data_IF_771061113942
#
_entry.id   IF_771061113942
#
_cell.length_a   1.000
_cell.length_b   1.000
_cell.length_c   1.000
_cell.angle_alpha   90.00
_cell.angle_beta   90.00
_cell.angle_gamma   90.00
#
_symmetry.space_group_name_H-M   'P 1'
#
loop_
_entity.id
_entity.type
_entity.pdbx_description
1 polymer ?
#
# COMPACT_ATOMS: atom_id res chain seq x y z
N UNK A 1 6.98 21.76 -54.83
CA UNK A 1 7.60 21.18 -53.53
C UNK A 1 7.58 19.62 -53.29
N UNK A 2 8.19 18.75 -54.01
CA UNK A 2 8.14 17.55 -53.77
C UNK A 2 8.80 17.08 -52.59
N UNK A 3 7.86 16.08 -52.36
CA UNK A 3 8.56 15.26 -50.59
C UNK A 3 9.68 14.55 -51.55
N UNK A 4 10.46 14.41 -51.01
CA UNK A 4 11.61 13.24 -50.88
C UNK A 4 10.88 11.83 -50.51
N UNK A 5 11.29 11.11 -51.91
CA UNK A 5 10.91 9.62 -52.07
C UNK A 5 12.05 8.97 -51.16
N UNK A 6 11.07 8.47 -50.00
CA UNK A 6 11.66 7.46 -49.21
C UNK A 6 12.79 6.25 -50.11
N UNK A 7 13.92 5.74 -49.80
CA UNK A 7 14.06 4.71 -50.84
C UNK A 7 13.70 3.26 -50.33
N UNK A 8 13.30 2.89 -51.06
CA UNK A 8 12.77 1.03 -51.11
C UNK A 8 13.73 0.31 -49.82
N UNK A 9 14.97 0.83 -49.81
CA UNK A 9 16.40 0.06 -49.39
C UNK A 9 16.41 0.28 -48.60
N UNK A 10 16.05 1.61 -47.72
CA UNK A 10 16.18 2.35 -46.37
C UNK A 10 15.14 1.68 -45.73
N UNK A 11 13.93 1.14 -46.23
CA UNK A 11 12.83 0.16 -45.50
C UNK A 11 13.21 -1.17 -44.94
N UNK A 12 13.95 -2.06 -46.06
CA UNK A 12 14.65 -3.24 -45.36
C UNK A 12 16.32 -3.61 -44.05
N UNK A 13 16.34 -2.39 -44.54
CA UNK A 13 17.69 -2.06 -43.26
C UNK A 13 16.86 -1.47 -42.09
N UNK A 14 16.10 -0.66 -41.81
CA UNK A 14 15.13 -0.66 -40.75
C UNK A 14 14.58 -1.50 -40.23
N UNK A 15 13.68 -2.65 -41.32
CA UNK A 15 12.74 -3.84 -40.89
C UNK A 15 13.44 -4.69 -40.41
N UNK A 16 14.98 -4.79 -40.90
CA UNK A 16 16.25 -5.45 -40.25
C UNK A 16 16.90 -5.37 -38.55
N UNK A 17 16.76 -3.97 -38.48
CA UNK A 17 17.41 -3.41 -37.29
C UNK A 17 16.20 -3.92 -36.07
N UNK A 18 14.97 -3.51 -36.52
CA UNK A 18 13.95 -3.91 -35.92
C UNK A 18 14.04 -5.32 -35.46
N UNK A 19 13.84 -6.38 -36.44
CA UNK A 19 13.77 -7.62 -36.18
C UNK A 19 15.36 -7.87 -34.86
N UNK A 20 16.12 -7.71 -35.76
CA UNK A 20 17.53 -7.84 -34.65
C UNK A 20 17.62 -7.23 -33.02
N UNK A 21 16.46 -6.07 -32.71
CA UNK A 21 16.36 -5.35 -31.76
C UNK A 21 15.13 -6.33 -30.63
N UNK A 22 14.27 -6.45 -31.65
CA UNK A 22 13.16 -7.61 -30.76
C UNK A 22 13.71 -8.89 -30.82
N UNK A 23 14.43 -9.68 -31.45
CA UNK A 23 15.03 -10.74 -30.90
C UNK A 23 16.24 -10.20 -29.68
N UNK A 24 17.40 -9.39 -29.96
CA UNK A 24 17.72 -9.37 -28.67
C UNK A 24 17.31 -9.09 -27.58
N UNK A 25 16.25 -8.07 -27.59
CA UNK A 25 14.93 -8.29 -26.10
C UNK A 25 14.57 -9.68 -26.06
N UNK A 26 14.02 -10.12 -26.63
CA UNK A 26 13.43 -11.39 -26.31
C UNK A 26 14.64 -12.15 -25.74
N UNK A 27 15.75 -12.48 -26.12
CA UNK A 27 17.19 -13.45 -25.69
C UNK A 27 17.75 -12.52 -24.47
N UNK A 28 17.34 -11.52 -24.15
CA UNK A 28 17.37 -10.63 -22.76
C UNK A 28 16.38 -11.08 -21.65
N UNK A 29 15.54 -11.40 -22.06
CA UNK A 29 14.27 -11.65 -21.16
C UNK A 29 14.30 -13.03 -20.85
N UNK A 30 14.63 -13.41 -21.72
CA UNK A 30 14.56 -15.48 -21.50
C UNK A 30 15.76 -15.60 -20.70
N UNK A 31 16.68 -14.89 -20.80
CA UNK A 31 17.91 -15.29 -19.46
C UNK A 31 17.67 -14.64 -18.94
N UNK A 32 17.36 -13.79 -18.34
CA UNK A 32 16.87 -12.90 -17.02
C UNK A 32 16.11 -13.46 -16.41
N UNK A 33 14.60 -14.53 -17.23
CA UNK A 33 13.89 -15.28 -16.79
C UNK A 33 14.46 -16.64 -16.32
N UNK A 34 14.96 -16.89 -16.80
CA UNK A 34 15.89 -18.43 -16.47
C UNK A 34 17.02 -18.18 -15.06
N UNK A 35 17.65 -16.89 -15.30
CA UNK A 35 18.61 -16.47 -14.04
C UNK A 35 17.74 -16.16 -13.10
N UNK A 36 16.37 -15.29 -12.97
CA UNK A 36 15.47 -15.10 -11.56
C UNK A 36 14.77 -16.15 -11.16
N UNK A 37 15.02 -17.59 -11.90
CA UNK A 37 14.26 -18.74 -11.52
C UNK A 37 15.14 -19.44 -10.96
N UNK A 38 16.13 -19.99 -11.45
CA UNK A 38 17.09 -20.94 -10.96
C UNK A 38 18.46 -20.42 -10.13
N UNK A 39 18.91 -18.83 -10.60
CA UNK A 39 20.18 -18.92 -9.90
C UNK A 39 20.19 -17.52 -8.88
N UNK A 40 18.50 -17.20 -8.91
CA UNK A 40 18.41 -16.15 -8.10
C UNK A 40 18.54 -16.62 -6.80
N UNK A 41 19.17 -15.48 -5.26
CA UNK A 41 19.38 -16.23 -4.44
C UNK A 41 18.01 -16.43 -3.91
N UNK A 42 17.04 -15.44 -4.20
CA UNK A 42 15.88 -16.48 -3.43
C UNK A 42 14.66 -17.26 -4.20
N UNK A 43 15.51 -17.97 -5.27
CA UNK A 43 15.00 -18.98 -5.91
C UNK A 43 14.96 -20.24 -4.96
N UNK A 44 15.22 -20.45 -3.91
CA UNK A 44 14.98 -21.77 -2.68
C UNK A 44 13.64 -21.54 -2.18
N UNK A 45 12.65 -20.39 -1.84
CA UNK A 45 11.90 -20.45 -1.83
C UNK A 45 10.51 -20.16 -2.94
N UNK A 46 9.45 -21.44 -2.14
CA UNK A 46 8.39 -21.59 -2.90
C UNK A 46 7.47 -20.52 -3.91
N UNK A 47 7.09 -20.35 -4.33
CA UNK A 47 6.11 -19.52 -5.45
C UNK A 47 5.32 -19.42 -6.79
N UNK A 48 4.62 -18.61 -7.07
CA UNK A 48 4.08 -18.77 -8.91
C UNK A 48 5.45 -18.67 -9.18
N UNK A 49 5.57 -18.74 -10.19
CA UNK A 49 6.39 -18.76 -11.65
C UNK A 49 6.64 -17.28 -11.90
N UNK A 50 5.41 -17.42 -12.54
CA UNK A 50 4.91 -15.76 -13.05
C UNK A 50 5.34 -14.45 -11.78
N UNK A 51 5.21 -14.79 -10.56
CA UNK A 51 5.64 -13.62 -9.74
C UNK A 51 7.26 -14.18 -9.31
N UNK A 52 8.01 -15.59 -9.80
CA UNK A 52 9.74 -14.92 -9.46
C UNK A 52 10.32 -14.51 -10.92
N UNK A 53 9.82 -14.39 -12.31
CA UNK A 53 9.78 -13.89 -13.23
C UNK A 53 10.13 -12.27 -13.15
N UNK A 54 8.77 -11.84 -12.65
CA UNK A 54 8.54 -10.55 -12.76
C UNK A 54 7.36 -9.98 -12.03
N UNK A 55 7.45 -8.66 -11.92
CA UNK A 55 5.81 -7.60 -10.99
C UNK A 55 4.43 -7.63 -12.13
N UNK A 56 4.80 -8.12 -12.88
CA UNK A 56 3.32 -8.86 -13.89
C UNK A 56 2.25 -9.15 -13.11
N UNK A 57 2.76 -10.43 -12.41
CA UNK A 57 1.81 -10.76 -11.21
C UNK A 57 1.19 -9.94 -10.29
N UNK A 58 2.38 -9.52 -9.53
CA UNK A 58 1.44 -8.08 -8.58
C UNK A 58 0.74 -7.22 -9.33
N UNK A 59 1.11 -6.73 -10.32
CA UNK A 59 0.48 -5.89 -10.96
C UNK A 59 -0.90 -6.27 -11.87
N UNK A 60 -0.63 -7.45 -11.92
CA UNK A 60 -2.56 -8.25 -12.41
C UNK A 60 -3.54 -8.48 -11.10
N UNK A 61 -2.75 -8.72 -10.05
CA UNK A 61 -4.35 -8.99 -9.10
C UNK A 61 -4.19 -7.85 -8.07
N UNK A 62 -3.12 -6.92 -8.32
CA UNK A 62 -3.55 -5.03 -7.71
C UNK A 62 -4.63 -4.47 -8.58
N UNK A 63 -4.21 -4.46 -10.20
CA UNK A 63 -5.50 -3.80 -10.80
C UNK A 63 -6.68 -4.80 -10.60
N UNK A 64 -6.59 -6.27 -10.60
CA UNK A 64 -8.07 -6.80 -10.75
C UNK A 64 -8.70 -6.64 -8.75
N UNK A 65 -7.83 -5.53 -8.13
CA UNK A 65 -8.16 -5.70 -7.16
C UNK A 65 -8.45 -6.76 -5.64
N UNK A 66 -7.99 -8.24 -6.53
CA UNK A 66 -7.84 -9.61 -5.88
C UNK A 66 -7.02 -9.70 -5.87
N UNK A 67 -5.52 -9.21 -5.00
CA UNK A 67 -4.39 -8.89 -4.42
C UNK A 67 -4.32 -9.52 -3.08
N UNK A 68 -5.10 -9.55 -2.28
CA UNK A 68 -4.91 -10.21 -0.65
C UNK A 68 -5.22 -11.77 -0.79
N UNK A 69 -6.72 -11.81 -1.90
CA UNK A 69 -6.60 -13.19 -2.35
C UNK A 69 -5.61 -13.97 -2.97
N UNK A 70 -4.78 -13.34 -3.94
CA UNK A 70 -3.98 -13.86 -4.77
C UNK A 70 -2.64 -14.62 -3.58
N UNK A 71 -2.14 -13.57 -2.53
CA UNK A 71 -1.38 -13.96 -1.89
C UNK A 71 -1.99 -15.00 -1.14
N UNK A 72 -3.17 -15.12 -0.49
CA UNK A 72 -3.76 -16.23 0.20
C UNK A 72 -3.58 -17.49 -0.54
N UNK A 73 -4.39 -17.94 -2.04
CA UNK A 73 -3.95 -18.93 -2.61
C UNK A 73 -2.70 -18.97 -3.12
N UNK A 74 -1.73 -17.89 -2.73
CA UNK A 74 0.12 -18.52 -2.98
C UNK A 74 0.38 -19.27 -1.90
N UNK A 75 0.05 -18.87 -0.72
CA UNK A 75 0.35 -18.78 0.73
C UNK A 75 -0.65 -20.64 0.52
N UNK A 76 -1.29 -20.80 0.67
CA UNK A 76 -2.26 -22.60 0.70
C UNK A 76 -1.64 -23.48 -0.36
N UNK A 77 -1.08 -23.03 -1.66
CA UNK A 77 -0.87 -23.76 -2.38
C UNK A 77 0.90 -24.17 -2.62
N UNK A 78 1.63 -23.33 -1.53
CA UNK A 78 3.01 -23.18 -1.73
C UNK A 78 3.57 -23.51 -0.38
N UNK A 79 2.71 -23.34 0.78
CA UNK A 79 3.14 -23.27 1.66
C UNK A 79 2.94 -24.89 2.80
N UNK A 80 2.95 -25.93 1.73
CA UNK A 80 2.71 -27.07 2.36
C UNK A 80 3.72 -27.80 2.91
N UNK A 81 4.98 -27.07 2.97
CA UNK A 81 6.24 -27.26 3.49
C UNK A 81 7.10 -26.16 4.03
N UNK A 82 6.46 -24.75 4.14
CA UNK A 82 7.79 -23.59 4.57
C UNK A 82 6.85 -22.30 4.56
N UNK A 83 7.44 -21.69 5.73
CA UNK A 83 6.15 -20.38 6.14
C UNK A 83 7.04 -19.26 5.59
N UNK A 84 7.54 -19.11 3.64
CA UNK A 84 7.88 -18.19 3.17
C UNK A 84 7.54 -18.41 2.10
N UNK A 85 6.64 -17.61 1.42
CA UNK A 85 6.42 -17.67 0.03
C UNK A 85 7.20 -16.46 -1.23
N UNK A 86 7.55 -16.62 -2.35
CA UNK A 86 7.88 -15.44 -3.20
C UNK A 86 6.86 -15.24 -4.02
N UNK A 87 6.63 -14.01 -4.21
CA UNK A 87 5.63 -13.30 -4.34
C UNK A 87 5.65 -12.12 -5.38
N UNK A 88 6.99 -11.78 -5.56
CA UNK A 88 7.63 -11.32 -6.82
C UNK A 88 9.49 -11.46 -7.40
N UNK A 89 10.23 -11.01 -8.07
CA UNK A 89 11.20 -11.43 -8.05
C UNK A 89 12.06 -11.11 -6.67
N UNK A 90 12.04 -9.72 -6.26
CA UNK A 90 12.51 -9.59 -5.19
C UNK A 90 12.11 -9.31 -3.37
N UNK A 91 10.79 -10.22 -3.56
CA UNK A 91 10.03 -9.90 -2.78
C UNK A 91 9.62 -11.48 -2.26
N UNK A 92 9.15 -11.53 -0.34
CA UNK A 92 8.92 -12.42 0.03
C UNK A 92 7.76 -11.84 1.08
N UNK A 93 6.67 -13.25 1.09
CA UNK A 93 6.04 -12.87 2.11
C UNK A 93 6.08 -14.15 3.35
N UNK A 94 6.35 -13.79 4.65
CA UNK A 94 6.56 -14.69 5.82
C UNK A 94 5.24 -14.89 6.23
N UNK A 95 4.71 -15.80 7.05
CA UNK A 95 3.61 -16.60 8.00
C UNK A 95 4.61 -16.82 9.32
N UNK A 96 4.89 -16.42 9.86
CA UNK A 96 5.55 -16.60 11.05
C UNK A 96 5.91 -15.57 11.95
N UNK A 97 5.78 -16.09 13.41
CA UNK A 97 5.59 -14.86 14.65
C UNK A 97 7.01 -14.41 14.50
N UNK A 98 8.12 -15.23 14.54
CA UNK A 98 9.47 -14.55 14.62
C UNK A 98 9.86 -13.88 13.20
N UNK A 99 9.23 -13.54 11.77
CA UNK A 99 9.22 -12.23 11.01
C UNK A 99 9.04 -11.56 11.42
N UNK A 100 7.78 -11.15 12.63
CA UNK A 100 7.53 -10.27 13.21
C UNK A 100 8.41 -9.73 13.96
N UNK A 101 9.11 -10.23 15.04
CA UNK A 101 10.40 -9.72 15.40
C UNK A 101 11.46 -9.34 14.47
N UNK A 102 11.88 -10.33 13.74
CA UNK A 102 12.77 -9.72 12.47
C UNK A 102 13.06 -8.50 12.11
N UNK A 103 11.54 -8.28 11.48
CA UNK A 103 11.29 -7.56 10.79
C UNK A 103 10.80 -6.14 11.63
N UNK A 104 9.85 -6.25 12.59
CA UNK A 104 9.32 -5.01 13.40
C UNK A 104 10.31 -4.98 15.18
N UNK A 105 10.89 -5.59 15.00
CA UNK A 105 11.00 -6.55 16.34
C UNK A 105 12.27 -4.54 16.59
N UNK A 106 12.58 -3.97 17.74
CA UNK A 106 13.43 -2.97 18.29
C UNK A 106 15.17 -3.40 18.06
N UNK A 107 15.28 -3.48 16.48
CA UNK A 107 16.46 -3.85 16.69
C UNK A 107 17.75 -2.65 16.91
N UNK A 108 18.98 -3.03 18.07
CA UNK A 108 20.08 -2.69 18.49
C UNK A 108 20.74 -2.59 17.02
N UNK A 109 20.92 -1.59 16.74
CA UNK A 109 22.85 -0.79 16.55
C UNK A 109 22.48 -0.87 14.58
N UNK A 110 22.01 -1.49 13.45
CA UNK A 110 21.71 -1.98 12.21
C UNK A 110 20.41 -2.02 11.57
N UNK A 111 19.70 -1.40 11.61
CA UNK A 111 18.63 -1.97 11.14
C UNK A 111 17.88 -0.88 9.99
N UNK A 112 18.49 -0.13 9.44
CA UNK A 112 18.50 -0.22 7.83
C UNK A 112 18.48 -0.77 6.52
N UNK A 113 18.60 -2.08 6.73
CA UNK A 113 18.23 -3.24 6.12
C UNK A 113 17.12 -3.03 5.19
N UNK A 114 15.94 -3.01 5.96
CA UNK A 114 14.61 -3.28 5.40
C UNK A 114 13.88 -1.68 4.96
N UNK A 115 14.44 -0.81 3.98
CA UNK A 115 13.49 0.34 3.74
C UNK A 115 12.41 -0.03 3.02
N UNK A 116 11.40 1.11 3.29
CA UNK A 116 9.73 1.04 3.24
C UNK A 116 10.15 1.06 1.42
N UNK A 117 9.50 0.34 0.62
CA UNK A 117 8.96 0.32 -0.81
C UNK A 117 9.11 2.06 -1.22
N UNK A 118 9.51 1.74 -2.32
CA UNK A 118 9.69 3.65 -2.60
C UNK A 118 8.13 4.01 -3.33
N UNK A 119 7.49 2.95 -3.97
CA UNK A 119 5.99 2.74 -4.19
C UNK A 119 5.12 4.20 -3.81
N UNK A 120 5.46 4.09 -2.32
CA UNK A 120 4.23 5.16 -1.39
C UNK A 120 5.55 6.11 -1.29
N UNK A 121 6.81 6.28 -1.53
CA UNK A 121 7.37 7.67 -1.53
C UNK A 121 6.70 9.49 -2.60
N UNK A 122 5.84 10.06 -1.34
CA UNK A 122 4.81 10.65 -2.02
C UNK A 122 5.55 12.13 -2.05
N UNK A 123 6.82 12.47 -1.80
CA UNK A 123 7.28 13.80 -1.53
C UNK A 123 8.89 13.86 -0.52
N UNK A 124 9.78 14.06 -1.01
CA UNK A 124 11.10 14.12 -0.56
C UNK A 124 10.65 15.48 -0.23
N UNK A 125 9.87 16.21 0.64
CA UNK A 125 9.93 17.32 1.35
C UNK A 125 10.74 17.87 2.31
N UNK A 126 11.16 18.59 2.51
CA UNK A 126 12.51 18.80 3.64
C UNK A 126 12.04 18.71 5.26
N UNK A 127 11.35 18.25 5.60
CA UNK A 127 10.50 17.85 6.74
C UNK A 127 10.13 16.47 6.82
N UNK A 128 9.73 15.41 5.43
CA UNK A 128 9.58 14.02 5.34
C UNK A 128 7.94 13.65 6.09
N UNK A 129 6.98 13.28 5.78
CA UNK A 129 5.89 12.36 6.03
C UNK A 129 5.99 11.36 6.72
N UNK A 130 5.47 11.45 7.89
CA UNK A 130 5.78 9.77 8.85
C UNK A 130 5.53 8.46 8.16
N UNK A 131 4.11 8.59 7.48
CA UNK A 131 3.93 7.49 6.27
C UNK A 131 4.86 7.26 5.29
N UNK A 132 4.99 8.17 4.31
CA UNK A 132 5.99 8.31 3.32
C UNK A 132 7.37 8.59 3.17
N UNK A 133 8.09 8.94 4.21
CA UNK A 133 9.54 8.55 4.01
C UNK A 133 10.18 7.30 4.37
N UNK A 134 11.07 7.37 3.67
CA UNK A 134 11.71 5.72 2.89
C UNK A 134 13.35 5.76 3.72
N UNK A 135 13.47 6.25 4.10
CA UNK A 135 15.02 6.63 5.15
C UNK A 135 14.94 6.50 6.14
N UNK A 136 15.07 5.32 6.98
CA UNK A 136 14.96 4.77 8.43
C UNK A 136 15.09 5.98 9.30
N UNK A 137 16.64 6.81 8.97
CA UNK A 137 16.84 7.72 9.47
C UNK A 137 15.86 8.63 9.79
N UNK A 138 15.90 9.59 8.83
CA UNK A 138 14.76 10.33 8.52
C UNK A 138 13.85 10.25 9.13
N UNK A 139 13.10 8.47 9.03
CA UNK A 139 11.63 8.09 9.79
C UNK A 139 11.75 8.74 10.90
N UNK A 140 13.11 8.09 11.57
CA UNK A 140 12.76 7.71 13.16
C UNK A 140 13.05 9.59 13.59
N UNK A 141 13.70 10.45 12.90
CA UNK A 141 13.62 11.37 13.24
C UNK A 141 12.00 12.42 13.61
N UNK A 142 11.61 11.93 12.34
CA UNK A 142 9.72 12.50 12.07
C UNK A 142 8.92 12.02 12.90
N UNK A 143 9.56 10.42 13.04
CA UNK A 143 8.57 9.48 14.60
C UNK A 143 8.57 10.38 15.82
N UNK A 144 9.95 10.86 16.22
CA UNK A 144 10.45 11.40 17.43
C UNK A 144 9.57 13.09 17.60
N UNK A 145 9.59 13.60 16.36
CA UNK A 145 8.63 14.73 16.77
C UNK A 145 7.03 14.80 16.89
N UNK A 146 6.41 13.72 16.14
CA UNK A 146 5.49 13.39 16.70
C UNK A 146 4.78 12.58 17.96
N UNK A 147 6.46 11.79 18.61
CA UNK A 147 5.93 10.72 19.68
C UNK A 147 5.21 11.95 21.02
N UNK A 148 5.48 13.29 21.10
CA UNK A 148 4.85 13.81 22.98
C UNK A 148 3.36 13.85 22.68
N UNK A 149 2.67 14.05 21.00
CA UNK A 149 1.52 14.33 21.12
C UNK A 149 0.72 12.79 21.16
N UNK A 150 1.04 11.78 20.93
CA UNK A 150 0.81 10.00 21.70
C UNK A 150 1.02 9.90 22.96
N UNK A 151 1.79 10.75 23.96
CA UNK A 151 2.19 10.50 24.99
C UNK A 151 1.02 10.15 25.93
N UNK A 152 1.33 8.94 27.06
CA UNK A 152 -0.06 8.90 28.14
C UNK A 152 -0.70 10.15 28.71
N UNK A 153 -0.14 11.46 29.02
CA UNK A 153 -0.44 12.45 29.34
C UNK A 153 -1.43 13.27 28.48
N UNK A 154 -0.52 13.09 26.99
CA UNK A 154 -1.35 13.70 26.01
C UNK A 154 -2.81 13.02 25.88
N UNK A 155 -2.83 12.00 25.71
CA UNK A 155 -3.75 11.43 25.42
C UNK A 155 -5.14 11.36 26.59
N UNK A 156 -4.98 11.24 27.51
CA UNK A 156 -5.50 11.52 28.84
C UNK A 156 -6.30 12.85 28.90
N UNK A 157 -5.37 14.04 28.15
CA UNK A 157 -5.83 15.49 28.13
C UNK A 157 -6.67 15.56 27.20
N UNK A 158 -7.23 14.44 25.90
CA UNK A 158 -8.25 14.56 24.95
C UNK A 158 -9.03 13.54 25.43
N UNK A 159 -8.99 12.55 26.08
CA UNK A 159 -10.42 11.59 26.57
C UNK A 159 -11.22 12.11 26.80
N UNK A 160 -11.91 13.85 27.92
CA UNK A 160 -13.03 13.95 27.60
C UNK A 160 -13.19 14.63 26.45
N UNK A 161 -12.50 14.83 25.55
CA UNK A 161 -12.82 15.05 24.10
C UNK A 161 -13.54 14.17 23.27
N UNK A 162 -12.98 13.11 23.88
CA UNK A 162 -13.16 11.53 23.13
C UNK A 162 -14.35 11.21 23.61
N UNK A 163 -14.91 11.28 24.77
CA UNK A 163 -16.11 10.80 25.35
C UNK A 163 -17.42 12.11 25.08
N UNK A 164 -17.48 13.11 24.72
CA UNK A 164 -18.19 14.01 23.83
C UNK A 164 -18.84 13.83 22.48
N UNK A 165 -17.85 12.88 21.84
CA UNK A 165 -18.20 12.69 20.39
C UNK A 165 -18.61 11.42 20.67
N UNK A 166 -18.24 10.35 21.17
CA UNK A 166 -18.97 8.93 21.59
C UNK A 166 -20.65 8.97 22.30
N UNK A 167 -20.04 9.90 23.03
CA UNK A 167 -21.56 10.23 23.89
C UNK A 167 -22.30 10.89 22.77
N UNK A 168 -22.24 11.87 22.51
CA UNK A 168 -23.09 12.10 21.06
C UNK A 168 -23.26 10.93 19.84
N UNK A 169 -22.51 10.53 19.42
CA UNK A 169 -22.88 9.41 18.80
C UNK A 169 -24.20 8.59 19.10
N UNK A 170 -23.65 8.23 20.63
CA UNK A 170 -24.95 6.84 21.23
C UNK A 170 -26.11 7.65 21.81
N UNK A 171 -26.21 8.85 21.85
CA UNK A 171 -27.43 9.41 21.53
C UNK A 171 -28.06 9.10 20.22
N UNK A 172 -27.63 10.19 19.25
CA UNK A 172 -27.97 9.82 18.23
C UNK A 172 -28.41 8.29 17.73
N UNK A 173 -27.43 7.40 17.63
CA UNK A 173 -27.73 6.00 17.53
C UNK A 173 -29.06 5.66 18.25
N UNK A 174 -29.23 5.92 19.77
CA UNK A 174 -30.67 5.77 20.35
C UNK A 174 -31.90 6.45 20.01
N UNK A 175 -32.04 7.85 19.30
CA UNK A 175 -32.90 8.48 18.81
C UNK A 175 -33.08 7.69 17.47
N UNK A 176 -32.51 7.41 16.63
CA UNK A 176 -32.95 6.80 15.24
C UNK A 176 -33.02 5.59 15.18
N UNK A 177 -32.79 4.15 16.37
CA UNK A 177 -32.56 3.16 16.04
C UNK A 177 -33.71 2.11 16.65
N UNK A 178 -34.85 2.75 16.73
CA UNK A 178 -36.43 3.14 16.33
C UNK A 178 -36.96 2.64 14.79
N UNK A 179 -36.34 3.42 13.88
CA UNK A 179 -36.50 3.85 12.84
C UNK A 179 -36.80 2.34 12.05
N UNK A 180 -38.06 2.76 10.92
CA UNK A 180 -38.28 1.20 10.30
C UNK A 180 -37.47 1.20 8.63
N UNK A 181 -36.93 1.83 8.35
CA UNK A 181 -35.86 1.86 7.91
C UNK A 181 -34.11 1.48 8.59
N UNK A 182 -33.65 1.17 9.82
CA UNK A 182 -32.73 1.07 10.03
C UNK A 182 -31.87 2.72 10.54
N UNK A 183 -30.85 2.92 10.76
CA UNK A 183 -29.55 3.13 10.12
C UNK A 183 -27.85 2.64 10.13
N UNK A 184 -27.44 3.42 8.78
CA UNK A 184 -26.29 2.67 8.08
C UNK A 184 -25.01 3.25 9.12
N UNK A 185 -24.92 2.02 10.00
CA UNK A 185 -23.59 1.94 10.85
C UNK A 185 -22.24 2.68 10.51
N UNK A 186 -22.06 2.32 9.06
CA UNK A 186 -20.50 2.89 7.89
C UNK A 186 -20.78 4.28 7.56
N UNK A 187 -21.88 5.15 7.66
CA UNK A 187 -22.00 6.17 7.20
C UNK A 187 -22.01 7.02 8.74
N UNK A 188 -22.14 6.73 9.56
CA UNK A 188 -22.44 7.23 11.03
C UNK A 188 -20.88 7.52 11.90
N UNK A 189 -20.12 5.81 12.05
CA UNK A 189 -18.91 5.68 11.91
C UNK A 189 -17.52 6.69 10.97
N UNK A 190 -18.18 6.77 9.90
CA UNK A 190 -17.33 7.98 9.48
C UNK A 190 -17.47 9.32 9.72
N UNK A 191 -18.40 9.68 9.71
CA UNK A 191 -18.60 11.21 10.48
C UNK A 191 -17.79 11.56 11.81
N UNK A 192 -18.25 10.58 12.56
CA UNK A 192 -17.81 10.20 13.85
C UNK A 192 -16.76 10.35 13.89
N UNK A 193 -15.23 9.27 12.93
CA UNK A 193 -14.12 9.10 12.87
C UNK A 193 -13.42 10.88 12.48
N UNK A 194 -14.35 11.15 11.57
CA UNK A 194 -13.97 12.68 11.05
C UNK A 194 -13.76 13.67 11.84
N UNK A 195 -15.24 13.48 12.87
CA UNK A 195 -15.12 14.52 13.45
C UNK A 195 -14.26 14.79 14.73
N UNK A 196 -13.79 13.44 15.21
CA UNK A 196 -13.18 13.10 16.06
C UNK A 196 -11.36 13.62 15.46
N UNK A 197 -11.16 13.04 14.48
CA UNK A 197 -9.88 13.53 13.79
C UNK A 197 -9.53 14.59 13.53
N UNK A 198 -10.61 15.48 13.25
CA UNK A 198 -10.74 17.29 13.29
C UNK A 198 -10.26 17.94 14.11
N UNK A 199 -11.04 17.49 15.51
CA UNK A 199 -10.68 18.03 16.72
C UNK A 199 -9.55 17.59 17.49
N UNK A 200 -9.08 16.83 17.18
CA UNK A 200 -7.82 16.09 17.62
C UNK A 200 -6.77 16.37 17.08
N UNK A 201 -6.67 16.56 15.57
CA UNK A 201 -5.28 17.13 14.68
C UNK A 201 -5.26 18.58 14.90
N UNK A 202 -6.44 19.36 14.78
CA UNK A 202 -6.02 20.84 14.38
C UNK A 202 -7.55 21.77 15.48
N UNK A 203 -8.05 20.81 16.33
CA UNK A 203 -8.62 21.58 17.64
C UNK A 203 -10.36 22.27 16.84
N UNK A 204 -10.44 21.33 15.77
CA UNK A 204 -12.00 21.97 14.94
C UNK A 204 -12.97 21.15 15.26
N UNK A 205 -13.94 21.82 15.02
CA UNK A 205 -15.44 20.91 15.20
C UNK A 205 -15.55 20.74 13.93
N UNK A 206 -15.91 19.81 13.31
CA UNK A 206 -16.96 19.63 11.99
C UNK A 206 -18.26 19.26 11.88
N UNK A 207 -18.66 18.92 13.10
CA UNK A 207 -20.16 18.85 13.13
C UNK A 207 -20.92 17.97 12.75
N UNK A 208 -20.14 17.26 11.83
CA UNK A 208 -20.90 15.87 10.75
C UNK A 208 -21.76 15.09 11.00
N UNK A 209 -21.41 14.29 12.07
CA UNK A 209 -22.13 14.00 13.19
C UNK A 209 -23.43 14.55 14.12
N UNK A 210 -23.61 15.21 13.86
CA UNK A 210 -24.62 16.42 14.51
C UNK A 210 -25.48 17.32 13.82
N UNK A 211 -25.02 17.75 12.29
CA UNK A 211 -25.33 17.76 11.22
C UNK A 211 -25.99 16.54 10.14
N UNK A 212 -25.53 15.50 10.56
CA UNK A 212 -26.00 14.47 9.59
C UNK A 212 -25.83 14.48 8.03
N UNK A 213 -24.56 14.96 8.04
CA UNK A 213 -24.01 15.49 6.76
C UNK A 213 -22.78 15.52 6.43
N UNK A 214 -22.23 14.88 5.61
CA UNK A 214 -21.02 14.29 4.85
C UNK A 214 -20.01 16.10 5.11
N UNK A 215 -19.47 16.33 5.35
CA UNK A 215 -18.80 17.76 5.10
C UNK A 215 -17.84 17.41 3.73
N UNK A 216 -17.61 16.49 3.94
CA UNK A 216 -16.69 15.83 2.08
C UNK A 216 -17.56 15.54 0.77
N UNK A 217 -17.66 16.28 -0.02
CA UNK A 217 -18.43 16.08 -1.06
C UNK A 217 -18.52 14.68 -1.56
N UNK A 218 -19.87 14.10 -1.06
CA UNK A 218 -20.00 12.29 -1.20
C UNK A 218 -20.35 12.47 -2.73
N UNK A 219 -19.51 12.34 -3.90
CA UNK A 219 -19.58 11.59 -5.00
C UNK A 219 -18.49 10.68 -5.03
N UNK A 220 -18.80 9.64 -4.48
CA UNK A 220 -17.98 7.97 -4.89
C UNK A 220 -19.10 7.34 -4.60
N UNK A 221 -19.67 7.30 -5.75
CA UNK A 221 -21.29 6.18 -6.39
C UNK A 221 -19.93 5.45 -7.35
N UNK A 222 -19.24 4.45 -6.14
CA UNK A 222 -19.03 3.43 -6.87
C UNK A 222 -20.05 1.98 -6.58
N UNK A 223 -20.70 1.92 -7.75
CA UNK A 223 -20.80 0.56 -7.93
C UNK A 223 -20.07 0.02 -8.05
N UNK A 224 -19.92 -1.13 -6.96
CA UNK A 224 -19.17 -2.37 -7.35
C UNK A 224 -20.20 -3.72 -7.65
#
# INVERSE_FOLDING_TARGET
>A
MTLPAIRLSEMGTAQQLLTFIFASAVFCLTVRSIWRLYFHPLSKYPGPKIAAISDVWYAYHSLSGRWPWAVEDALKNYVCRGDVVRIAPNELVFVTPQALADLYGSHNKNLELFPKTQINNHGNDEHGGIIWEWDPVRHRKVAKQLSPAFSGRALRAKEPTLHRYIDLFVERMKALGGGAHGVSLPTWINWLCVDISADMAYNRQMDASKDSKSTTPTTFSGKY
#
